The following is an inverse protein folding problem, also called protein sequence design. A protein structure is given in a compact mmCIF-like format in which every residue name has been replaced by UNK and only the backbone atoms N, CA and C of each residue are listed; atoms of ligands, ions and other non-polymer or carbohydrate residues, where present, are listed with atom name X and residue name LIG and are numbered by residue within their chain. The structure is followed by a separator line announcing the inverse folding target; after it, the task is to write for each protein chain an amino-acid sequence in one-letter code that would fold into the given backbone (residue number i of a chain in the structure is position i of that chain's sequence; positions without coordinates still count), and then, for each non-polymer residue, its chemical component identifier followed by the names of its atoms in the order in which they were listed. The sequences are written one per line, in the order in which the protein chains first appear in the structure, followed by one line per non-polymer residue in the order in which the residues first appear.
data_IF_821872653451
#
_entry.id   IF_821872653451
#
_cell.length_a   1.000
_cell.length_b   1.000
_cell.length_c   1.000
_cell.angle_alpha   90.00
_cell.angle_beta   90.00
_cell.angle_gamma   90.00
#
_symmetry.space_group_name_H-M   'P 1'
#
loop_
_entity.id
_entity.type
_entity.pdbx_description
1 polymer ?
#
# COMPACT_ATOMS: atom_id res chain seq x y z
N UNK A 1 16.14 5.43 -6.42
CA UNK A 1 15.35 4.21 -6.81
C UNK A 1 15.70 3.28 -7.51
N UNK A 2 15.04 2.12 -8.46
CA UNK A 2 15.53 1.57 -9.23
C UNK A 2 16.18 1.63 -10.92
N UNK A 3 16.93 0.97 -10.99
CA UNK A 3 18.35 1.40 -12.05
C UNK A 3 19.16 2.09 -12.04
N UNK A 4 19.07 3.00 -10.75
CA UNK A 4 20.41 3.90 -10.18
C UNK A 4 22.04 3.06 -10.24
N UNK A 5 21.89 1.29 -10.71
CA UNK A 5 23.28 1.00 -11.22
C UNK A 5 24.10 0.42 -9.68
N UNK A 6 23.15 0.25 -8.27
CA UNK A 6 23.23 0.04 -7.43
C UNK A 6 24.08 -1.32 -7.57
N UNK A 7 23.14 -2.59 -7.66
CA UNK A 7 24.48 -3.71 -8.43
C UNK A 7 25.52 -3.46 -8.98
N UNK A 8 25.60 -2.62 -10.08
CA UNK A 8 26.91 -2.50 -10.81
C UNK A 8 27.97 -1.83 -10.21
N UNK A 9 27.63 -1.04 -9.39
CA UNK A 9 28.49 -0.24 -8.51
C UNK A 9 28.98 -1.26 -7.36
N UNK A 10 28.44 -2.22 -6.43
CA UNK A 10 28.67 -3.34 -5.89
C UNK A 10 30.03 -4.03 -6.60
N UNK A 11 29.16 -4.96 -7.96
CA UNK A 11 30.16 -5.41 -8.26
C UNK A 11 32.17 -4.88 -8.78
N UNK A 12 31.32 -3.29 -9.21
CA UNK A 12 32.55 -2.65 -9.49
C UNK A 12 33.37 -3.06 -8.41
N UNK A 13 32.88 -2.65 -7.10
CA UNK A 13 34.05 -2.43 -5.82
C UNK A 13 34.49 -3.31 -5.76
N UNK A 14 33.61 -4.90 -5.69
CA UNK A 14 33.97 -6.24 -5.47
C UNK A 14 35.46 -6.34 -6.41
N UNK A 15 35.32 -6.42 -7.60
CA UNK A 15 36.34 -6.29 -8.74
C UNK A 15 38.02 -5.10 -8.42
N UNK A 16 37.53 -4.05 -8.28
CA UNK A 16 39.14 -3.38 -7.39
C UNK A 16 39.17 -3.88 -6.03
N UNK A 17 38.70 -4.36 -5.25
CA UNK A 17 39.19 -4.64 -4.49
C UNK A 17 39.77 -5.97 -4.39
N UNK A 18 39.53 -7.08 -4.88
CA UNK A 18 40.01 -8.26 -5.40
C UNK A 18 41.46 -8.18 -6.51
N UNK A 19 41.65 -6.93 -7.27
CA UNK A 19 42.44 -6.19 -8.10
C UNK A 19 43.61 -5.61 -7.13
N UNK A 20 43.31 -5.55 -5.95
CA UNK A 20 44.11 -5.10 -4.38
C UNK A 20 44.75 -6.02 -3.52
N UNK A 21 44.07 -7.47 -4.05
CA UNK A 21 44.48 -8.42 -2.69
C UNK A 21 43.19 -8.14 -1.81
N UNK A 22 42.32 -7.33 -1.26
CA UNK A 22 41.14 -7.29 -0.85
C UNK A 22 40.17 -8.15 -1.07
N UNK A 23 40.26 -9.31 -0.22
CA UNK A 23 38.97 -10.35 -0.50
C UNK A 23 37.47 -9.90 0.35
N UNK A 24 37.05 -8.84 -0.52
CA UNK A 24 35.83 -8.49 -0.01
C UNK A 24 34.52 -9.30 -0.21
N UNK A 25 32.92 -9.27 -0.58
CA UNK A 25 32.08 -9.97 -0.86
C UNK A 25 30.72 -9.66 -1.08
N UNK A 26 29.68 -9.74 -1.66
CA UNK A 26 28.95 -9.12 -2.01
C UNK A 26 27.44 -10.09 -2.00
N UNK A 27 26.82 -9.15 -1.01
CA UNK A 27 24.57 -9.93 -0.48
C UNK A 27 24.01 -8.97 -0.85
N UNK A 28 22.64 -9.19 -0.52
CA UNK A 28 21.44 -8.36 -1.25
C UNK A 28 20.39 -8.33 -0.13
N UNK A 29 20.33 -7.42 0.45
CA UNK A 29 19.47 -7.13 1.45
C UNK A 29 18.25 -6.33 1.04
N UNK A 30 17.23 -7.61 1.05
CA UNK A 30 15.43 -7.26 0.89
C UNK A 30 14.78 -7.46 1.85
N UNK A 31 13.11 -7.18 2.08
CA UNK A 31 12.72 -7.81 3.07
C UNK A 31 11.26 -8.56 2.03
N UNK A 32 11.27 -8.31 1.37
CA UNK A 32 10.09 -9.29 0.69
C UNK A 32 10.86 -9.50 -0.72
N UNK A 33 10.55 -10.44 -1.61
CA UNK A 33 9.36 -11.60 -0.53
C UNK A 33 9.89 -12.15 0.81
N UNK A 34 9.48 -12.77 1.63
CA UNK A 34 10.27 -13.32 2.87
C UNK A 34 10.42 -14.99 2.26
N UNK A 35 11.84 -15.57 2.03
CA UNK A 35 12.12 -16.75 1.73
C UNK A 35 11.53 -17.78 2.12
N UNK A 36 11.43 -17.80 3.81
CA UNK A 36 11.59 -18.84 4.15
C UNK A 36 9.84 -18.81 5.26
N UNK A 37 8.84 -18.10 4.45
CA UNK A 37 7.12 -18.92 4.52
C UNK A 37 7.20 -18.47 3.34
N UNK A 38 5.69 -19.10 3.03
CA UNK A 38 5.17 -20.25 2.14
C UNK A 38 5.33 -19.21 0.99
N UNK A 39 5.14 -19.21 -0.16
CA UNK A 39 4.64 -18.83 -1.38
C UNK A 39 3.29 -18.15 -1.20
N UNK A 40 2.31 -18.87 -1.04
CA UNK A 40 1.22 -18.48 -0.64
C UNK A 40 1.07 -17.95 0.59
N UNK A 41 1.46 -17.05 1.30
CA UNK A 41 1.12 -16.61 2.77
C UNK A 41 0.84 -15.55 2.32
N UNK A 42 -0.23 -14.47 3.10
CA UNK A 42 -0.72 -13.55 2.52
C UNK A 42 0.43 -12.46 2.67
N UNK A 43 1.32 -12.68 3.72
CA UNK A 43 2.24 -11.35 3.48
C UNK A 43 3.15 -11.50 2.16
N UNK A 44 3.61 -12.46 1.65
CA UNK A 44 4.45 -12.76 0.35
C UNK A 44 3.24 -12.21 -1.14
N UNK A 45 1.75 -12.64 -0.83
CA UNK A 45 0.85 -12.31 -1.66
C UNK A 45 0.73 -10.72 -1.74
N UNK A 46 0.88 -9.96 -0.68
CA UNK A 46 0.40 -8.61 0.05
C UNK A 46 1.53 -7.68 -1.09
N UNK A 47 2.89 -8.00 -1.12
CA UNK A 47 4.24 -8.06 -1.91
C UNK A 47 3.64 -7.78 -3.02
N UNK A 48 3.46 -9.10 -3.59
CA UNK A 48 2.89 -8.93 -5.23
C UNK A 48 2.08 -8.45 -5.49
N UNK A 49 1.46 -7.20 -4.69
CA UNK A 49 0.11 -6.67 -4.59
C UNK A 49 0.60 -5.27 -4.59
N UNK A 50 1.59 -5.06 -3.79
CA UNK A 50 2.65 -4.09 -3.87
C UNK A 50 3.25 -3.52 -5.13
N UNK A 51 3.30 -4.54 -6.12
CA UNK A 51 4.34 -4.36 -7.27
C UNK A 51 3.00 -5.03 -8.14
N UNK A 52 2.13 -4.59 -8.71
CA UNK A 52 1.60 -5.28 -9.45
C UNK A 52 2.07 -4.37 -10.81
N UNK A 53 1.88 -3.30 -10.49
CA UNK A 53 2.61 -2.18 -11.82
C UNK A 53 3.47 -2.15 -12.54
N UNK A 54 4.71 -2.79 -11.59
CA UNK A 54 5.80 -3.77 -12.18
C UNK A 54 6.29 -4.74 -12.59
N UNK A 55 5.03 -5.82 -12.24
CA UNK A 55 4.83 -7.14 -12.87
C UNK A 55 5.65 -7.54 -12.27
N UNK A 56 6.47 -7.75 -10.57
CA UNK A 56 7.25 -8.27 -10.21
C UNK A 56 6.50 -10.02 -9.38
N UNK A 57 6.80 -10.83 -9.60
CA UNK A 57 5.90 -12.11 -9.27
C UNK A 57 6.61 -12.75 -8.24
N UNK A 58 6.06 -13.84 -7.51
CA UNK A 58 6.57 -14.24 -6.50
C UNK A 58 6.59 -15.86 -7.03
N UNK A 59 7.75 -16.35 -6.83
CA UNK A 59 8.18 -17.95 -7.36
C UNK A 59 8.77 -18.54 -6.38
N UNK A 60 8.94 -20.06 -6.72
CA UNK A 60 9.70 -21.27 -5.62
C UNK A 60 11.18 -20.65 -6.44
N UNK A 61 12.05 -20.37 -5.52
CA UNK A 61 13.54 -20.44 -5.91
C UNK A 61 14.30 -21.80 -6.48
N UNK A 62 14.14 -22.00 -8.45
CA UNK A 62 14.80 -23.08 -8.43
C UNK A 62 16.13 -24.03 -7.99
N UNK A 63 16.64 -22.51 -7.86
CA UNK A 63 18.19 -23.39 -8.02
C UNK A 63 18.80 -23.59 -6.76
N UNK A 64 17.48 -23.12 -5.25
CA UNK A 64 17.87 -23.26 -3.84
C UNK A 64 17.02 -24.51 -3.90
N UNK A 65 16.06 -25.05 -4.53
CA UNK A 65 15.21 -26.39 -4.53
C UNK A 65 16.05 -27.70 -5.18
N UNK A 66 16.71 -27.20 -5.76
CA UNK A 66 17.61 -28.10 -6.70
C UNK A 66 18.97 -28.80 -6.03
N UNK A 67 19.55 -27.08 -5.22
CA UNK A 67 20.86 -27.60 -4.56
C UNK A 67 20.21 -28.30 -3.14
N UNK A 68 19.34 -28.15 -2.54
CA UNK A 68 19.20 -28.13 -0.70
C UNK A 68 18.24 -28.94 -0.80
N UNK A 69 17.24 -29.37 -1.68
CA UNK A 69 15.73 -29.86 -1.86
C UNK A 69 14.74 -29.02 -0.39
N UNK A 70 15.09 -27.83 -0.48
CA UNK A 70 14.48 -26.99 0.50
C UNK A 70 13.55 -25.75 -0.13
N UNK A 71 12.37 -25.68 0.09
CA UNK A 71 11.37 -24.88 -0.74
C UNK A 71 12.15 -23.40 0.13
N UNK A 72 12.31 -22.33 -0.84
CA UNK A 72 12.44 -21.19 -0.53
C UNK A 72 11.65 -20.48 -1.69
N UNK A 73 11.19 -18.98 -1.22
CA UNK A 73 10.75 -17.88 -2.02
C UNK A 73 11.67 -16.68 -2.87
N UNK A 74 11.33 -16.81 -3.55
CA UNK A 74 12.14 -15.88 -4.24
C UNK A 74 11.31 -14.95 -5.02
N UNK A 75 11.62 -14.20 -6.74
CA UNK A 75 10.67 -13.35 -7.81
C UNK A 75 11.43 -13.48 -8.77
N UNK A 76 10.76 -13.25 -9.85
CA UNK A 76 10.97 -13.55 -11.01
C UNK A 76 12.44 -13.05 -11.40
N UNK A 77 12.56 -11.60 -11.55
CA UNK A 77 13.85 -10.80 -11.88
C UNK A 77 15.32 -11.42 -11.05
N UNK A 78 15.04 -11.87 -9.81
CA UNK A 78 16.24 -12.32 -9.42
C UNK A 78 16.78 -13.52 -9.70
N UNK A 79 15.92 -14.26 -9.89
CA UNK A 79 15.63 -15.90 -10.11
C UNK A 79 16.27 -15.42 -11.73
N UNK A 80 15.65 -15.04 -12.52
CA UNK A 80 16.30 -14.81 -13.99
C UNK A 80 17.53 -13.85 -14.15
N UNK A 81 18.27 -13.05 -13.05
CA UNK A 81 19.38 -12.78 -13.74
C UNK A 81 20.12 -13.58 -12.85
N UNK A 82 20.32 -14.83 -11.76
CA UNK A 82 20.89 -14.99 -11.18
C UNK A 82 22.23 -15.99 -11.89
N UNK A 83 21.96 -16.37 -13.16
CA UNK A 83 22.98 -17.33 -13.58
C UNK A 83 24.21 -16.46 -13.96
N UNK A 84 23.69 -14.95 -14.35
CA UNK A 84 24.58 -14.11 -15.25
C UNK A 84 25.39 -13.82 -13.83
N UNK A 85 24.69 -13.64 -12.53
CA UNK A 85 25.38 -12.78 -11.27
C UNK A 85 26.53 -13.89 -10.53
N UNK A 86 26.28 -15.35 -10.59
CA UNK A 86 26.97 -15.93 -10.29
C UNK A 86 28.16 -16.11 -11.24
N UNK A 87 28.22 -16.30 -12.61
CA UNK A 87 29.58 -16.18 -13.28
C UNK A 87 29.97 -15.03 -13.14
N UNK A 88 29.63 -14.11 -12.89
CA UNK A 88 30.32 -12.58 -12.76
C UNK A 88 31.12 -12.69 -11.92
N UNK A 89 30.79 -12.91 -10.23
CA UNK A 89 31.11 -13.35 -8.89
C UNK A 89 32.11 -14.32 -9.17
N UNK A 90 32.24 -15.45 -9.78
CA UNK A 90 33.11 -16.52 -10.08
C UNK A 90 34.42 -15.67 -10.95
N UNK A 91 34.19 -15.16 -12.07
CA UNK A 91 35.12 -14.51 -12.88
C UNK A 91 36.09 -13.28 -11.62
N UNK A 92 35.25 -13.08 -11.11
CA UNK A 92 35.77 -11.51 -9.90
C UNK A 92 36.69 -12.40 -9.30
N UNK A 93 36.39 -12.95 -8.62
CA UNK A 93 36.89 -14.12 -7.54
C UNK A 93 37.85 -15.13 -7.37
N UNK A 94 37.57 -15.57 -8.92
CA UNK A 94 38.59 -16.41 -9.28
C UNK A 94 38.13 -18.12 -8.58
N UNK A 95 37.10 -18.00 -7.99
CA UNK A 95 36.78 -19.28 -7.59
C UNK A 95 35.34 -19.48 -7.47
N UNK A 96 34.93 -20.60 -7.32
CA UNK A 96 33.22 -20.76 -6.80
C UNK A 96 32.29 -20.23 -6.15
N UNK A 97 31.60 -19.49 -6.83
CA UNK A 97 30.53 -18.45 -6.19
C UNK A 97 29.99 -18.97 -4.74
N UNK A 98 30.13 -18.50 -3.81
CA UNK A 98 29.48 -18.78 -2.61
C UNK A 98 28.10 -19.24 -2.77
N UNK A 99 27.58 -18.41 -3.57
CA UNK A 99 25.89 -18.67 -3.32
C UNK A 99 25.45 -19.72 -4.64
N UNK A 100 24.72 -20.42 -4.27
CA UNK A 100 24.12 -21.58 -5.05
C UNK A 100 22.70 -21.35 -5.39
N UNK A 101 22.00 -20.08 -4.93
CA UNK A 101 20.81 -19.62 -5.56
C UNK A 101 20.89 -18.24 -5.17
N UNK A 102 19.47 -17.68 -5.58
CA UNK A 102 19.40 -16.32 -5.26
C UNK A 102 18.82 -15.85 -4.07
N UNK A 103 18.27 -16.75 -2.99
CA UNK A 103 18.47 -17.06 -1.34
C UNK A 103 19.23 -17.45 -0.71
N UNK A 104 20.03 -17.75 -1.38
CA UNK A 104 21.64 -17.35 -0.03
C UNK A 104 22.41 -16.57 -0.37
N UNK A 105 21.96 -15.37 -1.60
CA UNK A 105 22.38 -13.98 -1.72
C UNK A 105 21.63 -13.52 -0.56
N UNK A 106 21.02 -13.66 -0.49
CA UNK A 106 20.14 -12.90 0.84
C UNK A 106 20.49 -13.23 1.94
N UNK A 107 20.40 -11.58 2.62
CA UNK A 107 20.76 -11.96 4.43
C UNK A 107 19.21 -11.45 5.07
N UNK A 108 17.87 -11.49 4.25
CA UNK A 108 16.65 -11.29 4.92
C UNK A 108 16.48 -12.63 6.29
N UNK A 109 16.39 -11.62 7.45
CA UNK A 109 15.61 -12.26 8.43
C UNK A 109 14.49 -12.36 8.85
N UNK A 110 13.64 -11.46 8.26
CA UNK A 110 12.30 -10.86 8.72
C UNK A 110 11.36 -12.27 9.18
N UNK A 111 11.05 -13.15 8.16
CA UNK A 111 10.18 -14.20 8.79
C UNK A 111 10.58 -14.93 10.02
N UNK A 112 11.75 -15.12 10.58
CA UNK A 112 12.40 -15.49 11.89
C UNK A 112 11.74 -14.78 12.85
N UNK A 113 11.29 -12.85 12.32
CA UNK A 113 10.77 -12.16 13.24
C UNK A 113 9.23 -12.51 13.79
N UNK A 114 8.51 -13.40 12.83
CA UNK A 114 7.33 -13.26 12.82
C UNK A 114 6.74 -13.91 14.28
N UNK A 115 6.40 -13.41 15.43
CA UNK A 115 5.97 -13.58 16.85
C UNK A 115 4.47 -14.03 16.68
N UNK A 116 3.07 -13.37 15.84
CA UNK A 116 2.05 -14.00 15.73
C UNK A 116 1.64 -13.98 13.69
N UNK A 117 1.60 -15.00 13.55
CA UNK A 117 0.86 -15.70 12.14
C UNK A 117 -0.10 -14.87 11.88
N UNK A 118 -1.27 -14.95 12.89
CA UNK A 118 -2.74 -14.80 12.38
C UNK A 118 -2.72 -13.51 12.49
N UNK A 119 -2.01 -12.49 12.98
CA UNK A 119 -2.01 -10.85 13.23
C UNK A 119 -1.49 -10.37 11.60
N UNK A 120 -0.21 -10.96 11.02
CA UNK A 120 0.46 -10.75 9.86
C UNK A 120 -0.42 -10.90 9.10
N UNK A 121 -0.87 -12.06 8.69
CA UNK A 121 -1.89 -12.59 7.44
C UNK A 121 -3.10 -11.43 7.78
N UNK A 122 -3.71 -10.99 8.47
CA UNK A 122 -5.13 -10.52 8.45
C UNK A 122 -4.57 -8.54 8.04
N UNK A 123 -3.03 -8.52 8.78
CA UNK A 123 -2.64 -7.14 8.23
C UNK A 123 -2.53 -6.84 6.61
N UNK A 124 -2.14 -8.16 6.52
CA UNK A 124 -1.37 -8.49 5.09
C UNK A 124 -2.65 -8.47 3.98
N UNK A 125 -3.67 -9.04 4.12
CA UNK A 125 -4.98 -8.86 3.62
C UNK A 125 -5.52 -7.79 3.32
N UNK A 126 -5.44 -6.62 4.67
CA UNK A 126 -5.79 -5.23 4.43
C UNK A 126 -4.94 -4.48 3.71
N UNK A 127 -4.12 -5.01 3.50
CA UNK A 127 -3.26 -4.21 2.43
C UNK A 127 -3.54 -4.74 1.28
N UNK A 128 -3.95 -5.90 0.48
CA UNK A 128 -4.14 -6.30 -0.75
C UNK A 128 -5.63 -5.79 -0.73
N UNK A 129 -6.40 -5.18 -0.45
CA UNK A 129 -7.69 -4.59 -0.29
C UNK A 129 -7.09 -3.02 -0.22
N UNK A 130 -6.28 -2.61 0.01
CA UNK A 130 -6.11 -1.39 0.00
C UNK A 130 -5.29 -0.67 -1.45
N UNK A 131 -4.33 -2.14 -2.01
CA UNK A 131 -3.87 -1.59 -3.45
C UNK A 131 -4.83 -1.77 -4.27
N UNK A 132 -5.62 -2.64 -3.80
CA UNK A 132 -7.15 -2.64 -5.27
C UNK A 132 -7.88 -1.23 -5.05
N UNK A 133 -8.30 -0.56 -4.15
CA UNK A 133 -8.80 0.41 -3.97
C UNK A 133 -7.64 1.36 -4.66
N UNK A 134 -6.73 1.50 -4.22
CA UNK A 134 -5.44 2.56 -5.29
C UNK A 134 -5.39 2.48 -6.20
N UNK A 135 -4.88 1.17 -6.86
CA UNK A 135 -4.94 0.95 -8.04
C UNK A 135 -6.14 1.51 -9.07
N UNK A 136 -7.38 1.13 -8.46
CA UNK A 136 -8.73 1.15 -8.65
C UNK A 136 -8.74 3.10 -9.12
N UNK A 137 -8.21 3.92 -7.82
CA UNK A 137 -8.43 5.21 -8.16
C UNK A 137 -7.01 5.67 -9.22
N UNK A 138 -5.88 5.17 -9.67
CA UNK A 138 -4.93 5.62 -10.07
C UNK A 138 -4.95 5.20 -11.25
N UNK A 139 -6.12 4.39 -11.88
CA UNK A 139 -6.63 4.16 -13.08
C UNK A 139 -8.03 5.07 -13.28
N UNK A 140 -8.92 5.67 -13.11
CA UNK A 140 -9.50 6.62 -12.93
C UNK A 140 -8.98 7.87 -12.97
N UNK A 141 -7.79 8.07 -12.46
CA UNK A 141 -7.17 9.48 -12.93
C UNK A 141 -6.04 9.05 -14.03
N UNK A 142 -5.67 8.46 -14.55
CA UNK A 142 -5.51 7.89 -15.47
C UNK A 142 -3.77 7.58 -15.46
N UNK A 143 -3.23 7.07 -14.07
CA UNK A 143 -1.62 6.89 -13.49
C UNK A 143 -1.24 5.62 -14.01
N UNK A 144 -2.01 4.71 -13.87
CA UNK A 144 -2.28 3.53 -14.54
C UNK A 144 -2.96 2.63 -15.36
N UNK A 145 -2.22 1.20 -15.89
CA UNK A 145 -3.26 0.88 -16.75
C UNK A 145 -4.23 -0.01 -15.98
N UNK A 146 -5.46 -0.40 -16.65
CA UNK A 146 -6.29 -1.36 -17.00
C UNK A 146 -5.95 -3.31 -16.20
N UNK A 147 -4.63 -3.44 -17.12
CA UNK A 147 -4.14 -4.47 -16.67
C UNK A 147 -3.34 -4.64 -15.13
N UNK A 148 -2.90 -3.77 -14.86
CA UNK A 148 -2.75 -3.43 -12.99
C UNK A 148 -3.71 -3.31 -12.22
N UNK A 149 -4.90 -3.02 -12.30
CA UNK A 149 -6.02 -3.47 -11.62
C UNK A 149 -6.70 -4.73 -11.59
N UNK A 150 -6.90 -5.26 -12.81
CA UNK A 150 -7.25 -7.01 -13.03
C UNK A 150 -6.27 -7.53 -12.30
N UNK A 151 -4.71 -7.29 -12.07
CA UNK A 151 -4.17 -8.18 -11.27
C UNK A 151 -4.27 -8.09 -10.06
N UNK A 152 -4.47 -6.94 -9.29
CA UNK A 152 -5.05 -6.33 -8.06
C UNK A 152 -6.24 -7.56 -7.70
N UNK A 153 -7.08 -7.49 -8.52
CA UNK A 153 -8.45 -8.00 -8.61
C UNK A 153 -8.01 -10.08 -8.29
N UNK A 154 -7.37 -10.34 -9.41
CA UNK A 154 -6.51 -11.42 -9.36
C UNK A 154 -6.03 -12.07 -8.22
N UNK A 155 -5.44 -10.93 -7.67
CA UNK A 155 -4.60 -11.41 -6.24
C UNK A 155 -5.57 -11.74 -4.93
N UNK A 156 -6.53 -10.46 -4.98
CA UNK A 156 -7.67 -10.68 -3.85
C UNK A 156 -8.37 -11.72 -3.87
N UNK A 157 -8.70 -12.11 -5.02
CA UNK A 157 -9.32 -14.08 -5.23
C UNK A 157 -8.46 -14.70 -4.45
N UNK A 158 -7.32 -14.95 -5.31
CA UNK A 158 -6.05 -15.87 -4.71
C UNK A 158 -6.29 -16.01 -3.03
N UNK A 159 -6.30 -15.18 -2.35
CA UNK A 159 -6.33 -14.47 -0.54
C UNK A 159 -7.90 -14.74 -0.71
N UNK A 160 -8.71 -15.01 -1.30
CA UNK A 160 -10.40 -14.95 -0.90
C UNK A 160 -10.95 -14.07 -0.49
N UNK A 161 -9.90 -13.12 -0.73
CA UNK A 161 -11.12 -11.58 0.04
C UNK A 161 -11.26 -10.86 -0.85
N UNK A 162 -12.78 -10.22 -0.49
CA UNK A 162 -13.81 -8.72 -1.45
C UNK A 162 -13.22 -7.57 -0.95
N UNK A 163 -13.50 -6.49 -1.85
CA UNK A 163 -13.64 -5.14 -0.97
C UNK A 163 -13.95 -4.83 0.22
N UNK A 164 -15.19 -5.44 0.71
CA UNK A 164 -15.90 -5.37 1.54
C UNK A 164 -15.94 -6.06 2.81
N UNK A 165 -14.57 -6.71 2.85
CA UNK A 165 -13.71 -7.19 4.30
C UNK A 165 -13.27 -5.56 4.83
N UNK A 166 -12.80 -5.18 3.80
CA UNK A 166 -12.28 -3.74 4.58
C UNK A 166 -13.81 -3.04 5.07
N UNK A 167 -13.21 -3.28 6.56
CA UNK A 167 -14.78 -2.88 7.19
C UNK A 167 -15.40 -1.07 7.28
N UNK A 168 -14.67 -0.47 6.65
CA UNK A 168 -15.03 0.97 6.39
C UNK A 168 -15.82 0.72 5.04
N UNK A 169 -15.77 -0.21 4.07
CA UNK A 169 -16.46 -0.01 2.48
C UNK A 169 -18.01 -0.02 2.70
N UNK A 170 -18.57 -0.75 3.41
CA UNK A 170 -19.61 -0.75 3.51
C UNK A 170 -20.47 0.33 4.52
N UNK A 171 -19.92 0.76 5.72
CA UNK A 171 -20.22 1.42 5.77
C UNK A 171 -20.15 3.05 5.01
N UNK A 172 -19.15 3.68 4.49
CA UNK A 172 -19.40 4.49 3.58
C UNK A 172 -20.35 4.40 2.27
N UNK A 173 -20.50 3.39 1.62
CA UNK A 173 -21.36 3.18 0.82
C UNK A 173 -23.11 3.39 1.47
N UNK A 174 -23.39 2.99 2.36
CA UNK A 174 -24.35 3.37 3.42
C UNK A 174 -24.76 4.61 3.47
N UNK A 175 -23.77 4.90 4.15
CA UNK A 175 -23.69 6.63 4.38
C UNK A 175 -24.07 7.43 2.65
N UNK A 176 -23.29 7.25 2.20
CA UNK A 176 -23.96 7.86 0.61
C UNK A 176 -25.37 7.45 0.50
N UNK A 177 -25.68 5.90 -0.07
CA UNK A 177 -27.47 5.81 -0.12
C UNK A 177 -28.27 6.07 0.95
N UNK A 178 -27.67 7.18 2.32
CA UNK A 178 -28.43 7.60 3.33
C UNK A 178 -28.55 9.17 2.82
N UNK A 179 -27.46 9.69 2.39
CA UNK A 179 -27.37 11.09 2.00
C UNK A 179 -28.35 10.88 0.83
N UNK A 180 -28.63 10.44 -0.12
CA UNK A 180 -29.10 10.43 -1.17
C UNK A 180 -30.74 10.52 -0.72
N UNK A 181 -31.24 9.13 0.00
CA UNK A 181 -32.73 9.26 0.88
C UNK A 181 -32.50 10.01 1.06
N UNK A 182 -32.33 11.05 1.96
CA UNK A 182 -32.23 11.95 2.89
C UNK A 182 -32.27 13.56 2.23
N UNK A 183 -31.77 13.40 0.52
CA UNK A 183 -31.48 14.76 0.35
C UNK A 183 -30.05 15.70 0.19
N UNK A 184 -29.28 14.77 1.45
CA UNK A 184 -28.66 15.58 1.95
C UNK A 184 -27.27 15.56 1.08
N UNK A 185 -26.93 16.26 0.49
CA UNK A 185 -25.69 16.18 -0.76
C UNK A 185 -25.37 17.39 -1.29
N UNK A 186 -24.83 17.95 -2.20
CA UNK A 186 -25.06 18.96 -2.96
C UNK A 186 -24.75 18.36 -4.74
N UNK A 187 -25.19 19.09 -5.21
CA UNK A 187 -25.91 19.58 -6.82
C UNK A 187 -25.62 18.25 -7.68
N UNK A 188 -26.66 17.24 -6.96
CA UNK A 188 -27.29 15.91 -7.11
C UNK A 188 -25.91 14.99 -6.88
N UNK A 189 -24.89 15.72 -6.43
CA UNK A 189 -24.21 14.80 -6.01
C UNK A 189 -24.07 14.35 -4.50
N UNK A 190 -23.88 12.69 -4.31
CA UNK A 190 -24.16 12.07 -3.07
C UNK A 190 -22.48 11.48 -2.45
N UNK A 191 -22.06 11.84 -1.34
CA UNK A 191 -20.63 11.13 -1.15
C UNK A 191 -20.92 10.70 0.29
N UNK A 192 -20.71 9.35 0.67
CA UNK A 192 -20.28 9.03 2.32
C UNK A 192 -18.75 8.32 2.56
N UNK A 193 -18.19 8.53 3.55
CA UNK A 193 -17.08 7.91 4.05
C UNK A 193 -16.99 7.77 5.45
N UNK A 194 -15.98 6.80 6.05
CA UNK A 194 -16.34 6.00 7.10
C UNK A 194 -14.69 6.04 7.29
N UNK A 195 -14.65 6.18 9.14
CA UNK A 195 -13.16 5.37 9.40
C UNK A 195 -13.63 4.91 10.52
N UNK A 196 -12.60 3.75 10.69
CA UNK A 196 -12.21 2.84 11.98
C UNK A 196 -11.74 3.52 12.98
N UNK A 197 -11.97 3.52 14.35
CA UNK A 197 -11.05 4.31 15.43
C UNK A 197 -10.73 3.37 16.23
N UNK A 198 -9.52 3.47 16.95
CA UNK A 198 -8.86 2.50 18.03
C UNK A 198 -9.84 1.66 18.97
N UNK A 199 -10.86 2.14 19.14
CA UNK A 199 -11.92 1.67 19.92
C UNK A 199 -12.68 1.11 19.39
N UNK A 200 -12.40 0.09 18.01
CA UNK A 200 -13.05 -0.43 17.01
C UNK A 200 -14.39 0.45 16.23
N UNK A 201 -14.76 1.58 16.83
CA UNK A 201 -16.03 2.84 16.15
C UNK A 201 -16.27 3.07 15.14
N UNK A 202 -16.53 2.38 14.46
CA UNK A 202 -17.27 3.14 12.77
C UNK A 202 -18.51 4.06 13.26
N UNK A 203 -16.70 5.57 12.68
CA UNK A 203 -17.69 6.88 12.43
C UNK A 203 -17.69 7.09 11.44
N UNK A 204 -19.67 7.70 10.79
CA UNK A 204 -19.17 7.62 9.28
C UNK A 204 -20.09 9.48 8.90
N UNK A 205 -19.25 9.84 7.86
CA UNK A 205 -19.48 11.14 7.32
C UNK A 205 -20.07 10.99 6.09
N UNK A 206 -21.05 12.24 5.61
CA UNK A 206 -21.90 12.26 4.13
C UNK A 206 -21.53 14.07 3.72
N UNK A 207 -21.49 14.11 2.45
CA UNK A 207 -21.20 15.55 2.20
C UNK A 207 -22.79 16.21 2.49
N UNK A 208 -22.68 17.44 1.84
CA UNK A 208 -23.94 18.30 2.15
C UNK A 208 -23.40 19.82 1.63
N UNK A 209 -24.53 20.65 1.47
CA UNK A 209 -23.75 22.13 0.58
C UNK A 209 -23.11 22.71 1.66
N UNK A 210 -22.99 22.21 3.18
CA UNK A 210 -21.77 22.92 3.91
C UNK A 210 -20.26 22.36 3.53
N UNK A 211 -19.99 21.28 3.46
CA UNK A 211 -19.47 20.35 3.65
C UNK A 211 -19.16 19.12 2.62
N UNK A 212 -17.65 18.59 2.68
CA UNK A 212 -17.48 17.04 1.87
C UNK A 212 -17.70 16.10 3.26
N UNK A 213 -17.88 15.07 2.27
CA UNK A 213 -18.12 13.64 3.48
C UNK A 213 -17.09 13.44 4.27
N UNK A 214 -16.04 13.75 3.80
CA UNK A 214 -14.16 13.96 4.34
C UNK A 214 -14.78 14.66 5.82
N UNK A 215 -14.86 15.98 5.09
CA UNK A 215 -15.14 16.97 6.79
C UNK A 215 -16.00 16.73 7.68
N UNK A 216 -16.94 16.10 7.29
CA UNK A 216 -18.13 15.76 8.21
C UNK A 216 -17.85 14.36 8.90
N UNK A 217 -17.07 13.24 8.40
CA UNK A 217 -16.40 12.21 8.61
C UNK A 217 -15.33 12.73 9.78
N UNK A 218 -14.56 13.80 9.83
CA UNK A 218 -13.47 14.30 10.53
C UNK A 218 -14.50 15.00 11.43
N UNK A 219 -14.89 15.31 11.63
CA UNK A 219 -15.65 16.74 12.58
C UNK A 219 -16.64 15.05 12.97
N UNK A 220 -17.23 14.45 13.03
CA UNK A 220 -18.02 12.98 13.80
C UNK A 220 -16.80 12.57 14.33
N UNK A 221 -15.38 11.85 14.15
CA UNK A 221 -14.54 11.33 14.76
C UNK A 221 -14.20 11.85 15.81
N UNK A 222 -13.67 13.40 15.49
CA UNK A 222 -13.17 14.31 16.86
C UNK A 222 -14.67 14.34 18.02
N UNK A 223 -15.50 14.78 17.52
CA UNK A 223 -16.54 14.98 18.32
C UNK A 223 -16.49 13.14 19.16
N UNK A 224 -16.72 12.35 18.67
CA UNK A 224 -16.79 10.91 19.44
C UNK A 224 -15.08 10.88 20.09
N UNK A 225 -13.81 11.03 19.75
CA UNK A 225 -13.07 11.00 20.65
C UNK A 225 -12.89 12.23 21.47
N UNK A 226 -13.47 13.40 21.57
CA UNK A 226 -13.31 14.65 22.75
C UNK A 226 -14.63 14.18 23.39
N UNK A 227 -15.13 13.27 23.22
CA UNK A 227 -17.26 12.88 24.20
C UNK A 227 -18.13 14.20 23.80
N UNK A 228 -17.63 14.98 22.62
CA UNK A 228 -18.94 15.81 22.84
C UNK A 228 -20.10 15.26 21.74
N UNK A 229 -21.16 15.98 22.62
CA UNK A 229 -22.77 15.65 22.08
C UNK A 229 -22.38 15.98 20.50
N UNK A 230 -23.17 14.86 20.05
CA UNK A 230 -24.16 15.14 18.64
C UNK A 230 -24.54 16.35 18.13
N UNK A 231 -25.19 16.85 19.05
CA UNK A 231 -26.41 18.53 18.73
C UNK A 231 -25.40 19.10 19.14
N UNK A 232 -24.19 19.29 19.91
CA UNK A 232 -22.96 20.51 19.76
C UNK A 232 -22.08 20.90 18.15
N UNK A 233 -22.46 22.28 17.63
CA UNK A 233 -21.53 22.50 16.48
C UNK A 233 -20.94 23.00 16.86
N UNK A 234 -19.38 22.65 16.21
CA UNK A 234 -17.97 22.65 16.26
C UNK A 234 -17.99 24.28 15.58
N UNK A 235 -18.20 24.15 14.23
CA UNK A 235 -17.70 25.52 13.66
C UNK A 235 -18.88 26.74 13.68
N UNK A 236 -18.05 27.68 14.11
CA UNK A 236 -19.34 29.17 14.02
C UNK A 236 -19.89 29.28 12.89
N UNK A 237 -21.12 29.40 13.04
CA UNK A 237 -21.73 30.05 12.01
C UNK A 237 -21.24 31.62 11.36
N UNK A 238 -20.04 31.96 11.93
CA UNK A 238 -19.80 33.50 11.54
C UNK A 238 -18.69 33.10 10.67
N UNK A 239 -17.65 31.93 10.89
CA UNK A 239 -16.60 31.31 10.49
C UNK A 239 -17.05 30.80 9.43
N UNK A 240 -17.99 29.89 9.27
CA UNK A 240 -18.50 29.87 8.03
C UNK A 240 -19.21 30.96 7.11
N UNK A 241 -19.57 31.40 7.51
CA UNK A 241 -20.06 32.83 6.35
C UNK A 241 -18.62 33.19 5.94
N UNK A 242 -17.62 33.88 6.82
CA UNK A 242 -16.65 34.34 6.49
C UNK A 242 -15.84 33.20 4.84
N UNK A 243 -15.81 32.38 5.41
CA UNK A 243 -15.44 31.48 4.37
C UNK A 243 -15.77 31.16 2.68
N UNK A 244 -17.31 30.89 3.62
CA UNK A 244 -18.49 31.04 1.87
C UNK A 244 -17.67 32.28 1.52
N UNK A 245 -18.16 33.47 1.59
CA UNK A 245 -17.85 34.72 1.18
C UNK A 245 -16.60 34.70 0.54
N UNK A 246 -15.28 34.43 0.91
CA UNK A 246 -14.51 34.49 0.46
C UNK A 246 -14.25 33.47 -0.54
N UNK A 247 -14.95 32.48 -0.79
CA UNK A 247 -15.16 31.48 -2.03
C UNK A 247 -15.89 32.49 -3.22
N UNK A 248 -17.16 32.66 -2.67
CA UNK A 248 -18.12 32.94 -3.65
C UNK A 248 -17.84 34.61 -4.40
N UNK A 249 -17.32 35.36 -3.44
CA UNK A 249 -17.50 36.42 -3.77
C UNK A 249 -16.14 37.03 -4.53
N UNK A 250 -14.65 36.45 -3.34
CA UNK A 250 -13.48 37.11 -4.07
C UNK A 250 -12.61 35.93 -4.96
N UNK A 251 -12.83 34.60 -5.13
CA UNK A 251 -12.07 33.76 -5.78
C UNK A 251 -13.28 33.29 -6.94
N UNK A 252 -14.34 33.10 -7.04
CA UNK A 252 -15.38 33.43 -7.67
C UNK A 252 -15.79 31.97 -8.01
N UNK A 253 -15.58 30.80 -7.30
CA UNK A 253 -15.42 29.64 -6.91
C UNK A 253 -17.23 29.45 -6.84
N UNK A 254 -17.59 28.62 -7.94
CA UNK A 254 -18.85 27.66 -7.87
C UNK A 254 -19.18 27.09 -6.54
N UNK A 255 -18.27 26.34 -6.09
CA UNK A 255 -18.39 24.99 -5.20
C UNK A 255 -18.25 25.41 -3.78
N UNK A 256 -18.94 25.58 -3.30
CA UNK A 256 -19.45 26.49 -1.75
C UNK A 256 -18.66 25.64 -0.41
N UNK A 257 -19.24 24.04 -1.02
CA UNK A 257 -18.68 23.04 0.01
C UNK A 257 -17.47 23.64 1.16
N UNK A 258 -17.35 23.38 2.08
CA UNK A 258 -15.64 23.12 2.59
C UNK A 258 -15.36 21.91 2.46
N UNK A 259 -13.71 21.96 2.17
CA UNK A 259 -12.84 20.76 1.81
C UNK A 259 -12.42 20.26 3.57
N UNK A 260 -11.80 19.17 3.52
CA UNK A 260 -11.31 18.95 4.70
C UNK A 260 -9.95 20.26 5.52
N UNK A 261 -9.84 20.38 4.90
CA UNK A 261 -8.17 21.57 4.83
C UNK A 261 -9.13 22.71 6.07
N UNK A 262 -9.98 23.36 5.12
CA UNK A 262 -10.97 24.63 5.14
C UNK A 262 -11.64 24.15 6.64
N UNK A 263 -12.16 23.11 6.49
CA UNK A 263 -12.49 22.92 8.19
C UNK A 263 -12.06 22.78 8.79
N UNK A 264 -10.87 22.45 9.06
CA UNK A 264 -9.24 22.12 9.75
C UNK A 264 -8.79 23.43 9.89
N UNK A 265 -8.89 24.13 9.27
CA UNK A 265 -8.79 25.72 9.37
C UNK A 265 -9.85 26.48 10.50
N UNK A 266 -10.94 25.94 9.69
CA UNK A 266 -12.26 26.71 10.74
C UNK A 266 -12.40 26.26 12.02
N UNK A 267 -12.24 25.43 12.54
CA UNK A 267 -12.11 24.71 13.55
C UNK A 267 -11.30 25.19 15.19
#
# INVERSE_FOLDING_TARGET
GPGSGKLSTCLSQLYHDYRKGVKSGYAKFETFPIWNIPLKHPVNIAYEAATADIRDFNLIDPFHLETYNEISINYNRDVEIFPVLKRILEKITGAESPYKSPTDMGVNRAGFGIVDDEAVKEAAKQEIIRRFFKYSCEYAMGFTDKETVQRAELIMEEVSVKPEDRVVVNPARKAAKEAEKKGKGNEGIFCGAAIELKDGKIITGKNSTLMHASSSLVLNAIKHVAEIPDKIHLLSPAILKSIRNLKENITSKKIVSLDLEEALIAL
#
